data_IF_410364100176
#
_entry.id   IF_410364100176
#
_cell.length_a   1.000
_cell.length_b   1.000
_cell.length_c   1.000
_cell.angle_alpha   90.00
_cell.angle_beta   90.00
_cell.angle_gamma   90.00
#
_symmetry.space_group_name_H-M   'P 1'
#
loop_
_entity.id
_entity.type
_entity.pdbx_description
1 polymer ?
#
# COMPACT_ATOMS: atom_id res chain seq x y z
N UNK A 1 19.03 -8.75 13.89
CA UNK A 1 18.10 -8.47 12.80
C UNK A 1 17.60 -9.13 11.64
N UNK A 2 16.21 -9.32 11.64
CA UNK A 2 15.70 -10.62 10.75
C UNK A 2 15.54 -9.35 9.04
N UNK A 3 15.61 -10.84 8.42
CA UNK A 3 14.76 -9.66 6.76
C UNK A 3 13.44 -10.66 6.94
N UNK A 4 12.64 -9.49 6.65
CA UNK A 4 11.60 -10.56 6.43
C UNK A 4 10.71 -9.25 5.26
N UNK A 5 9.74 -10.05 4.47
CA UNK A 5 9.13 -10.29 3.44
C UNK A 5 7.84 -10.11 3.52
N UNK A 6 7.24 -9.40 3.63
CA UNK A 6 5.62 -9.21 3.28
C UNK A 6 5.14 -8.87 1.58
N UNK A 7 4.18 -9.42 1.75
CA UNK A 7 3.64 -9.01 0.54
C UNK A 7 1.78 -8.94 0.65
N UNK A 8 1.20 -8.64 -0.55
CA UNK A 8 -0.16 -7.66 -0.63
C UNK A 8 -0.17 -6.23 -1.16
N UNK A 9 -1.13 -6.11 -0.58
CA UNK A 9 -1.92 -4.64 -1.74
C UNK A 9 -1.50 -3.49 -0.90
N UNK A 10 -0.75 -2.54 -1.81
CA UNK A 10 -0.31 -0.92 -0.96
C UNK A 10 -1.96 -0.52 -2.02
N UNK A 11 -2.29 0.67 -1.08
CA UNK A 11 -3.60 1.13 -1.61
C UNK A 11 -3.52 2.74 -1.72
N UNK A 12 -4.01 3.70 -2.19
CA UNK A 12 -4.36 5.12 -2.33
C UNK A 12 -5.40 5.01 -0.83
N UNK A 13 -5.12 5.79 -0.25
CA UNK A 13 -6.15 6.33 0.84
C UNK A 13 -6.29 7.49 -0.05
N UNK A 14 -7.78 7.73 0.40
CA UNK A 14 -8.20 9.15 0.24
C UNK A 14 -8.93 9.37 1.51
N UNK A 15 -8.59 10.03 2.46
CA UNK A 15 -9.68 10.24 3.60
C UNK A 15 -10.16 11.46 3.94
N UNK A 16 -11.38 12.10 4.36
CA UNK A 16 -11.82 13.17 4.60
C UNK A 16 -10.99 14.05 5.71
N UNK A 17 -10.81 15.18 5.83
CA UNK A 17 -10.64 16.07 6.37
C UNK A 17 -11.41 16.63 7.87
N UNK A 18 -10.70 16.71 8.95
CA UNK A 18 -11.43 16.94 9.82
C UNK A 18 -12.91 16.46 10.32
N UNK A 19 -12.81 15.91 9.91
CA UNK A 19 -13.90 14.87 10.62
C UNK A 19 -15.15 14.73 9.83
N UNK A 20 -15.00 15.13 8.31
CA UNK A 20 -16.16 15.66 7.52
C UNK A 20 -16.81 14.04 7.02
N UNK A 21 -18.03 14.23 6.48
CA UNK A 21 -19.20 12.83 5.87
C UNK A 21 -17.93 13.21 4.68
N UNK A 22 -18.56 12.40 3.81
CA UNK A 22 -18.32 12.40 2.24
C UNK A 22 -18.94 13.45 1.42
N UNK A 23 -20.19 13.76 1.74
CA UNK A 23 -20.75 14.27 0.97
C UNK A 23 -20.66 15.83 1.72
N UNK A 24 -19.68 16.14 2.55
CA UNK A 24 -19.63 17.36 2.66
C UNK A 24 -18.06 17.83 2.29
N UNK A 25 -16.94 16.93 2.04
CA UNK A 25 -15.46 17.32 1.83
C UNK A 25 -15.27 17.53 0.44
N UNK A 26 -14.55 19.20 0.22
CA UNK A 26 -14.20 19.31 -0.72
C UNK A 26 -12.71 18.64 -1.27
N UNK A 27 -12.21 18.04 -0.30
CA UNK A 27 -10.96 17.83 -0.57
C UNK A 27 -10.96 16.19 0.13
N UNK A 28 -9.85 15.78 0.23
CA UNK A 28 -9.03 14.65 0.72
C UNK A 28 -7.77 14.18 1.19
N UNK A 29 -7.46 13.94 2.43
CA UNK A 29 -5.82 13.54 2.68
C UNK A 29 -5.63 12.72 2.11
N UNK A 30 -4.18 12.79 1.32
CA UNK A 30 -3.45 11.49 0.54
C UNK A 30 -2.94 10.43 1.28
N UNK A 31 -3.11 9.20 1.77
CA UNK A 31 -1.65 8.59 2.22
C UNK A 31 -1.82 7.21 1.60
N UNK A 32 -0.66 6.47 1.21
CA UNK A 32 -0.40 5.10 1.05
C UNK A 32 -0.70 3.72 2.02
N UNK A 33 -1.33 2.82 2.09
CA UNK A 33 -1.13 2.07 2.84
C UNK A 33 -1.95 0.36 2.69
N UNK A 34 -1.63 -0.30 3.64
CA UNK A 34 -2.48 -1.48 3.06
C UNK A 34 -2.06 -2.41 4.36
N UNK A 35 -2.51 -3.80 4.86
CA UNK A 35 -2.30 -3.98 6.05
C UNK A 35 -0.67 -4.89 5.82
N UNK A 36 -0.74 -5.21 4.87
CA UNK A 36 0.45 -5.76 4.67
C UNK A 36 1.76 -4.77 4.60
N UNK A 37 1.19 -3.75 4.08
CA UNK A 37 2.31 -2.66 3.77
C UNK A 37 2.51 -2.02 5.28
N UNK A 38 1.80 -2.08 5.59
CA UNK A 38 1.66 -1.24 7.25
C UNK A 38 2.38 -2.15 8.05
N UNK A 39 2.38 -3.30 8.18
CA UNK A 39 3.61 -4.42 8.86
C UNK A 39 4.98 -4.22 8.26
N UNK A 40 5.05 -3.96 7.38
CA UNK A 40 6.58 -3.96 6.55
C UNK A 40 6.82 -2.54 6.88
N UNK A 41 6.05 -1.68 6.92
CA UNK A 41 6.25 -0.32 7.69
C UNK A 41 6.96 -0.28 9.30
N UNK A 42 5.80 -1.22 9.58
CA UNK A 42 6.30 -1.51 11.53
C UNK A 42 7.63 -1.99 11.35
N UNK A 43 7.60 -3.33 10.63
CA UNK A 43 9.02 -4.17 10.89
C UNK A 43 10.29 -2.83 10.74
N UNK A 44 9.98 -2.42 9.13
CA UNK A 44 11.25 -1.57 9.30
C UNK A 44 11.89 -0.38 10.46
N UNK A 45 10.65 -0.35 11.09
CA UNK A 45 10.58 1.11 12.10
C UNK A 45 11.60 0.22 13.45
N UNK A 46 11.31 -0.96 13.76
CA UNK A 46 11.50 -1.66 14.72
C UNK A 46 13.08 -2.32 14.26
N UNK A 47 14.12 -1.96 13.38
CA UNK A 47 15.13 -2.26 13.14
C UNK A 47 15.47 -3.48 12.24
N UNK A 48 14.45 -4.21 11.37
CA UNK A 48 14.10 -5.29 10.71
C UNK A 48 14.51 -4.52 9.75
N UNK A 49 15.24 -5.80 8.30
CA UNK A 49 15.30 -5.59 7.01
C UNK A 49 14.60 -6.10 6.40
N UNK A 50 13.16 -5.06 6.29
CA UNK A 50 11.67 -5.41 5.97
C UNK A 50 11.41 -5.17 4.46
N UNK A 51 11.22 -5.81 3.62
CA UNK A 51 10.95 -5.55 2.33
C UNK A 51 9.30 -6.13 1.65
N UNK A 52 8.76 -4.66 1.12
CA UNK A 52 7.69 -5.33 0.67
C UNK A 52 7.33 -5.71 -0.77
N UNK A 53 6.59 -6.57 -1.22
CA UNK A 53 6.42 -7.20 -2.45
C UNK A 53 5.01 -6.87 -3.07
N UNK A 54 4.85 -6.24 -4.13
CA UNK A 54 3.35 -6.29 -4.79
C UNK A 54 3.55 -5.94 -6.22
N UNK A 55 1.91 -5.55 -6.67
CA UNK A 55 2.30 -5.22 -8.23
C UNK A 55 1.62 -3.27 -8.04
N UNK A 56 2.30 -2.62 -8.43
CA UNK A 56 1.95 -1.21 -8.62
C UNK A 56 1.81 -1.10 -10.59
N UNK A 57 0.69 -0.03 -11.29
CA UNK A 57 0.81 0.55 -12.39
C UNK A 57 2.17 1.16 -12.41
N UNK A 58 2.54 1.06 -13.93
CA UNK A 58 3.70 1.86 -14.83
C UNK A 58 2.99 3.31 -14.64
N UNK A 59 2.88 4.06 -13.40
CA UNK A 59 2.28 5.42 -13.90
C UNK A 59 2.90 5.95 -12.62
N UNK A 60 2.77 7.68 -12.27
CA UNK A 60 3.10 7.99 -11.51
C UNK A 60 2.43 8.03 -10.05
N UNK A 61 1.06 7.42 -10.18
CA UNK A 61 0.60 7.18 -8.94
C UNK A 61 0.81 5.37 -8.17
N UNK A 62 1.64 4.91 -9.44
CA UNK A 62 2.30 3.75 -8.95
C UNK A 62 3.43 4.12 -8.11
N UNK A 63 4.31 4.94 -8.63
CA UNK A 63 5.93 5.63 -8.08
C UNK A 63 5.50 6.17 -6.64
N UNK A 64 4.14 7.21 -6.57
CA UNK A 64 4.02 7.32 -5.34
C UNK A 64 3.78 6.37 -4.28
N UNK A 65 2.71 5.48 -4.36
CA UNK A 65 2.60 4.19 -3.97
C UNK A 65 4.65 3.81 -3.09
N UNK A 66 5.25 3.47 -4.40
CA UNK A 66 6.97 3.05 -4.21
C UNK A 66 7.44 4.25 -2.76
N UNK A 67 7.48 5.18 -3.51
CA UNK A 67 8.13 6.53 -2.75
C UNK A 67 7.63 6.43 -0.92
N UNK A 68 6.36 6.35 -1.00
CA UNK A 68 5.61 6.26 0.74
C UNK A 68 6.62 4.69 0.94
N UNK A 69 6.62 3.67 0.61
CA UNK A 69 7.39 2.69 0.77
C UNK A 69 8.85 3.04 1.13
N UNK A 70 9.12 3.89 0.51
CA UNK A 70 10.89 4.03 0.74
C UNK A 70 11.32 5.41 1.93
N UNK A 71 10.07 6.08 2.03
CA UNK A 71 10.49 7.14 3.58
C UNK A 71 10.53 6.71 4.57
N UNK A 72 9.74 5.48 4.73
CA UNK A 72 10.07 4.33 5.84
C UNK A 72 11.07 3.20 6.04
N UNK A 73 12.02 3.48 4.95
CA UNK A 73 13.01 2.35 4.80
C UNK A 73 12.58 0.93 4.18
N UNK A 74 11.70 0.90 3.87
CA UNK A 74 11.39 -0.40 3.50
C UNK A 74 11.81 -0.45 1.74
N UNK A 75 12.21 -1.92 2.23
CA UNK A 75 12.62 -2.23 0.72
C UNK A 75 11.44 -2.45 -0.59
N UNK A 76 12.00 -1.99 -1.91
CA UNK A 76 10.98 -2.12 -2.66
C UNK A 76 11.29 -2.56 -4.77
N UNK A 77 12.38 -3.08 -3.93
CA UNK A 77 13.08 -3.47 -5.44
C UNK A 77 12.41 -5.05 -5.82
N UNK A 78 11.84 -5.08 -5.37
CA UNK A 78 11.25 -6.69 -5.86
C UNK A 78 9.56 -6.47 -6.34
N UNK A 79 9.19 -5.14 -6.52
CA UNK A 79 7.58 -4.75 -6.88
C UNK A 79 7.46 -4.62 -8.08
N UNK A 80 6.77 -5.44 -8.78
CA UNK A 80 6.80 -5.81 -9.81
C UNK A 80 5.53 -3.94 -10.82
N UNK A 81 5.77 -4.08 -11.51
CA UNK A 81 5.53 -2.57 -12.90
C UNK A 81 4.44 -3.28 -13.66
N UNK A 82 3.39 -3.57 -13.43
CA UNK A 82 2.45 -4.15 -14.56
C UNK A 82 0.91 -3.69 -14.08
N UNK A 83 0.26 -4.14 -14.87
CA UNK A 83 -1.51 -4.36 -14.63
C UNK A 83 -1.97 -2.34 -14.21
N UNK A 84 -3.29 -2.08 -14.83
CA UNK A 84 -3.78 -1.00 -15.17
C UNK A 84 -3.75 0.44 -13.94
N UNK A 85 -4.10 -0.53 -13.02
CA UNK A 85 -4.70 0.82 -11.81
C UNK A 85 -4.01 -0.01 -10.04
N UNK A 86 -3.31 1.18 -9.12
CA UNK A 86 -3.12 1.22 -8.10
C UNK A 86 -4.83 0.86 -7.43
N UNK A 87 -4.84 0.26 -6.25
CA UNK A 87 -6.61 0.39 -5.83
C UNK A 87 -6.66 1.56 -4.40
N UNK A 88 -7.93 1.81 -4.91
CA UNK A 88 -7.85 3.14 -3.96
C UNK A 88 -9.22 2.79 -2.78
N UNK A 89 -8.99 3.38 -1.73
CA UNK A 89 -10.27 3.37 -0.73
C UNK A 89 -10.33 4.40 -0.29
N UNK A 90 -11.24 5.04 0.08
CA UNK A 90 -12.08 6.27 0.55
C UNK A 90 -12.45 6.05 2.21
N UNK A 91 -11.99 6.61 2.67
CA UNK A 91 -11.96 6.72 4.20
C UNK A 91 -13.01 8.23 5.13
N UNK A 92 -14.03 7.81 5.38
CA UNK A 92 -15.15 8.80 5.52
C UNK A 92 -14.53 8.62 7.49
N UNK A 93 -13.64 9.33 8.02
CA UNK A 93 -13.33 9.67 9.63
C UNK A 93 -14.80 9.85 10.33
N UNK A 94 -14.29 8.98 11.62
CA UNK A 94 -15.69 8.98 12.41
C UNK A 94 -15.18 9.82 13.52
N UNK A 95 -16.81 10.56 13.87
CA UNK A 95 -16.51 11.58 14.70
C UNK A 95 -17.67 11.23 16.14
N UNK A 96 -17.18 11.23 17.46
CA UNK A 96 -18.05 11.02 18.46
C UNK A 96 -19.01 9.67 18.40
N UNK A 97 -20.17 9.65 17.85
CA UNK A 97 -20.65 8.33 18.11
C UNK A 97 -21.21 7.93 16.60
N UNK A 98 -20.09 8.77 15.93
CA UNK A 98 -20.45 8.43 14.44
C UNK A 98 -19.20 7.17 13.69
N UNK A 99 -19.36 5.91 13.46
CA UNK A 99 -18.39 5.05 13.16
C UNK A 99 -17.56 5.63 12.09
N UNK A 100 -16.38 5.09 11.39
CA UNK A 100 -15.84 5.40 10.31
C UNK A 100 -16.53 4.89 9.06
N UNK A 101 -16.04 4.96 8.13
CA UNK A 101 -17.04 4.39 6.87
C UNK A 101 -15.96 4.07 5.69
N UNK A 102 -15.75 2.94 5.12
CA UNK A 102 -14.76 3.18 4.19
C UNK A 102 -15.20 2.59 2.69
N UNK A 103 -15.25 2.89 1.58
CA UNK A 103 -15.81 2.71 0.14
C UNK A 103 -14.33 2.15 -0.72
N UNK A 104 -14.36 0.83 -1.23
CA UNK A 104 -13.37 0.28 -1.66
C UNK A 104 -13.47 0.51 -2.66
N UNK A 105 -12.17 0.70 -3.61
CA UNK A 105 -12.40 1.25 -5.50
C UNK A 105 -11.23 0.44 -5.68
N UNK A 106 -11.11 -0.77 -5.36
CA UNK A 106 -9.76 -1.11 -5.94
C UNK A 106 -10.05 -2.99 -7.24
N UNK A 107 -11.22 -3.07 -7.86
CA UNK A 107 -11.49 -3.90 -8.73
C UNK A 107 -9.93 -3.89 -9.48
N UNK A 108 -9.79 -5.28 -10.12
CA UNK A 108 -9.03 -4.83 -11.33
C UNK A 108 -6.79 -4.19 -10.80
N UNK A 109 -7.29 -4.45 -9.48
CA UNK A 109 -6.07 -3.41 -9.51
C UNK A 109 -4.59 -3.97 -9.72
N UNK A 110 -3.55 -3.29 -9.67
CA UNK A 110 -2.53 -4.00 -10.61
C UNK A 110 -2.11 -5.64 -10.12
N UNK A 111 -1.94 -6.03 -8.30
CA UNK A 111 -1.67 -7.09 -7.16
C UNK A 111 -2.83 -7.88 -7.78
N UNK A 112 -4.20 -7.39 -8.28
CA UNK A 112 -5.25 -8.55 -8.05
C UNK A 112 -4.87 -9.10 -9.08
N UNK A 113 -4.11 -8.54 -10.73
CA UNK A 113 -4.70 -9.22 -12.15
C UNK A 113 -2.63 -9.81 -11.59
N UNK A 114 -1.93 -9.87 -11.20
CA UNK A 114 -0.28 -9.81 -10.98
C UNK A 114 -0.48 -11.72 -10.87
N UNK A 115 0.77 -12.04 -11.68
CA UNK A 115 0.86 -13.22 -11.66
C UNK A 115 2.13 -13.87 -11.05
N UNK A 116 2.43 -15.27 -11.28
CA UNK A 116 3.38 -16.07 -10.65
C UNK A 116 4.76 -15.07 -11.34
N UNK A 117 4.57 -14.95 -12.84
CA UNK A 117 5.89 -14.70 -13.77
C UNK A 117 5.80 -13.55 -13.53
N UNK A 118 5.01 -12.49 -12.63
CA UNK A 118 5.68 -11.19 -12.69
C UNK A 118 6.36 -10.93 -11.57
N UNK A 119 6.94 -11.67 -10.70
CA UNK A 119 7.66 -11.98 -9.72
C UNK A 119 9.24 -13.00 -9.49
N UNK A 120 10.30 -12.84 -9.16
CA UNK A 120 11.43 -13.68 -9.07
C UNK A 120 11.61 -14.21 -7.83
N UNK A 121 10.14 -15.07 -7.11
CA UNK A 121 10.39 -15.48 -6.08
C UNK A 121 11.35 -16.23 -5.43
N UNK A 122 12.43 -16.89 -6.32
CA UNK A 122 13.83 -17.30 -5.78
C UNK A 122 14.93 -15.60 -5.45
N UNK A 123 14.63 -14.85 -5.92
CA UNK A 123 15.14 -14.04 -5.62
C UNK A 123 14.75 -12.80 -4.69
N UNK A 124 13.68 -13.15 -4.84
CA UNK A 124 12.53 -12.18 -3.39
C UNK A 124 13.38 -12.74 -2.06
N UNK A 125 13.53 -14.18 -2.05
CA UNK A 125 13.28 -14.77 -0.64
C UNK A 125 14.65 -15.40 -0.51
N UNK A 126 15.73 -14.72 -0.82
CA UNK A 126 17.26 -14.90 -0.79
C UNK A 126 17.60 -14.26 0.31
N UNK A 127 18.11 -15.01 1.53
CA UNK A 127 18.34 -14.38 2.86
C UNK A 127 17.03 -14.36 3.34
N UNK A 128 16.08 -14.27 3.40
CA UNK A 128 14.97 -14.12 4.24
C UNK A 128 14.56 -15.25 5.28
N UNK A 129 14.41 -14.77 6.64
CA UNK A 129 14.37 -15.73 8.04
C UNK A 129 12.73 -16.10 7.52
#
# INVERSE_FOLDING_TARGET
MAKVITMGEIMLRLSTPNNEKFIQADEFDVCYGGGEANVAVSLANYGHMSEFVTAVPDNEIGECAVAALRKYNVGTKHIARCGERLGIYFLESGSAMRPSKVVYDRAHSSISTATEADFDFTAIFEGAD
#
